data_IF_012202993232
#
_entry.id   IF_012202993232
#
_cell.length_a   1.000
_cell.length_b   1.000
_cell.length_c   1.000
_cell.angle_alpha   90.00
_cell.angle_beta   90.00
_cell.angle_gamma   90.00
#
_symmetry.space_group_name_H-M   'P 1'
#
loop_
_entity.id
_entity.type
_entity.pdbx_description
1 polymer ?
#
# COMPACT_ATOMS: atom_id res chain seq x y z
N UNK A 1 34.03 -35.04 20.08
CA UNK A 1 32.70 -35.78 19.98
C UNK A 1 32.47 -36.41 21.19
N UNK A 2 31.95 -36.34 22.53
CA UNK A 2 31.92 -37.03 23.38
C UNK A 2 30.15 -37.50 23.05
N UNK A 3 30.86 -39.09 23.17
CA UNK A 3 29.21 -39.29 22.96
C UNK A 3 28.48 -39.49 24.85
N UNK A 4 27.46 -38.98 24.78
CA UNK A 4 26.62 -39.14 26.28
C UNK A 4 25.70 -40.36 26.14
N UNK A 5 26.54 -41.54 26.82
CA UNK A 5 25.73 -42.59 26.73
C UNK A 5 24.24 -42.57 28.14
N UNK A 6 23.23 -42.11 28.05
CA UNK A 6 22.52 -42.22 29.29
C UNK A 6 22.49 -43.58 29.71
N UNK A 7 22.67 -44.31 30.49
CA UNK A 7 22.74 -45.45 30.86
C UNK A 7 21.49 -45.50 31.36
N UNK A 8 20.17 -45.23 31.22
CA UNK A 8 19.32 -45.45 31.75
C UNK A 8 18.53 -46.82 32.33
N UNK A 9 19.11 -47.59 33.36
CA UNK A 9 18.75 -48.49 34.58
C UNK A 9 17.39 -48.03 35.23
N UNK A 10 16.33 -48.44 34.42
CA UNK A 10 15.57 -48.40 35.63
C UNK A 10 15.93 -48.72 36.94
N UNK A 11 15.49 -47.84 37.83
CA UNK A 11 15.75 -48.41 39.39
C UNK A 11 14.61 -48.66 40.49
N UNK A 12 14.58 -49.91 40.09
CA UNK A 12 13.71 -50.62 41.19
C UNK A 12 13.54 -50.60 42.47
N UNK A 13 12.80 -49.85 43.09
CA UNK A 13 13.02 -49.74 44.89
C UNK A 13 12.78 -51.54 45.58
N UNK A 14 14.67 -51.90 45.64
CA UNK A 14 14.54 -52.93 46.23
C UNK A 14 13.87 -53.39 47.98
N UNK A 15 13.20 -53.84 48.25
CA UNK A 15 12.12 -54.07 49.03
C UNK A 15 10.42 -53.48 49.40
N UNK A 16 10.11 -53.39 47.92
CA UNK A 16 8.38 -53.17 47.60
C UNK A 16 7.80 -54.71 47.98
N UNK A 17 6.86 -54.37 49.14
CA UNK A 17 5.42 -55.14 48.92
C UNK A 17 4.99 -55.45 47.66
N UNK A 18 4.20 -57.06 47.09
CA UNK A 18 3.63 -56.60 46.26
C UNK A 18 2.64 -55.92 46.35
N UNK A 19 1.65 -55.14 47.57
CA UNK A 19 0.57 -54.41 47.75
C UNK A 19 1.03 -53.28 47.34
N UNK A 20 2.31 -52.79 47.77
CA UNK A 20 2.95 -50.99 47.51
C UNK A 20 3.06 -51.02 45.98
N UNK A 21 3.49 -52.29 45.41
CA UNK A 21 3.84 -52.21 43.81
C UNK A 21 2.39 -52.10 43.27
N UNK A 22 1.21 -52.90 43.68
CA UNK A 22 -0.29 -52.73 42.84
C UNK A 22 -0.60 -51.25 42.80
N UNK A 23 -0.27 -50.58 44.27
CA UNK A 23 -0.99 -49.38 44.45
C UNK A 23 -0.64 -48.30 43.20
N UNK A 24 1.52 -48.58 43.54
CA UNK A 24 2.19 -47.94 42.43
C UNK A 24 1.22 -47.83 40.94
N UNK A 25 1.17 -49.10 40.28
CA UNK A 25 -0.03 -49.30 38.91
C UNK A 25 -1.10 -48.83 39.23
N UNK A 26 -1.90 -48.82 39.92
CA UNK A 26 -2.86 -47.89 40.30
C UNK A 26 -3.03 -46.01 39.95
N UNK A 27 -2.15 -45.92 40.38
CA UNK A 27 -1.94 -44.56 40.76
C UNK A 27 -1.25 -44.30 39.06
N UNK A 28 -0.14 -44.69 38.64
CA UNK A 28 -0.01 -44.80 37.15
C UNK A 28 -0.98 -45.07 36.02
N UNK A 29 -1.82 -45.89 36.59
CA UNK A 29 -3.16 -46.01 35.75
C UNK A 29 -3.57 -44.78 35.83
N UNK A 30 -4.22 -44.18 36.61
CA UNK A 30 -5.13 -43.01 36.83
C UNK A 30 -4.55 -41.98 36.49
N UNK A 31 -3.08 -41.90 36.62
CA UNK A 31 -2.32 -40.55 35.61
C UNK A 31 -2.46 -40.79 34.15
N UNK A 32 -2.16 -41.89 33.79
CA UNK A 32 -2.07 -42.07 32.42
C UNK A 32 -3.72 -42.01 31.52
N UNK A 33 -4.50 -41.93 32.24
CA UNK A 33 -5.94 -41.55 31.77
C UNK A 33 -6.12 -40.44 32.33
N UNK A 34 -5.96 -39.92 33.11
CA UNK A 34 -6.16 -38.45 33.35
C UNK A 34 -5.51 -37.40 32.04
N UNK A 35 -3.97 -38.13 31.80
CA UNK A 35 -3.27 -37.21 31.10
C UNK A 35 -3.65 -37.44 29.77
N UNK A 36 -3.94 -38.68 29.16
CA UNK A 36 -5.09 -38.89 27.61
C UNK A 36 -6.36 -37.96 27.80
N UNK A 37 -6.98 -37.64 28.67
CA UNK A 37 -8.48 -36.90 28.62
C UNK A 37 -7.67 -35.76 28.45
N UNK A 38 -7.00 -34.90 28.94
CA UNK A 38 -6.21 -33.68 28.62
C UNK A 38 -5.44 -33.47 27.35
N UNK A 39 -4.98 -34.50 27.06
CA UNK A 39 -4.49 -34.59 25.59
C UNK A 39 -5.78 -34.38 24.76
N UNK A 40 -6.78 -35.11 24.97
CA UNK A 40 -7.97 -35.19 23.84
C UNK A 40 -8.79 -33.75 23.84
N UNK A 41 -8.31 -33.35 25.03
CA UNK A 41 -8.93 -31.56 25.40
C UNK A 41 -8.28 -30.47 24.81
N UNK A 42 -6.89 -31.07 24.71
CA UNK A 42 -5.86 -29.88 24.84
C UNK A 42 -6.23 -30.08 22.88
N UNK A 43 -6.31 -31.15 21.86
CA UNK A 43 -5.80 -31.64 20.81
C UNK A 43 -7.26 -30.75 19.96
N UNK A 44 -9.15 -30.82 20.95
CA UNK A 44 -10.13 -30.23 20.21
C UNK A 44 -9.82 -28.98 20.80
N UNK A 45 -9.29 -28.10 21.43
CA UNK A 45 -8.95 -26.74 21.50
C UNK A 45 -7.97 -26.15 20.56
N UNK A 46 -7.14 -26.87 19.85
CA UNK A 46 -6.27 -26.89 19.01
C UNK A 46 -6.96 -26.84 17.31
N UNK A 47 -7.89 -27.18 17.24
CA UNK A 47 -8.68 -27.45 16.35
C UNK A 47 -9.71 -26.02 16.02
N UNK A 48 -10.22 -26.01 17.14
CA UNK A 48 -11.19 -24.92 17.59
C UNK A 48 -10.59 -23.61 16.98
N UNK A 49 -8.88 -23.08 17.60
CA UNK A 49 -8.41 -22.14 17.41
C UNK A 49 -8.02 -21.96 15.61
N UNK A 50 -7.71 -23.24 15.70
CA UNK A 50 -7.09 -23.43 13.86
C UNK A 50 -8.30 -23.08 12.71
N UNK A 51 -9.69 -23.60 13.22
CA UNK A 51 -10.87 -23.24 12.62
C UNK A 51 -11.07 -21.98 12.93
N UNK A 52 -11.19 -21.23 13.61
CA UNK A 52 -11.08 -19.02 14.18
C UNK A 52 -10.09 -18.86 13.21
N UNK A 53 -8.65 -19.37 13.68
CA UNK A 53 -8.00 -18.63 13.20
C UNK A 53 -8.46 -18.58 11.29
N UNK A 54 -8.33 -19.54 10.51
CA UNK A 54 -8.80 -19.64 9.22
C UNK A 54 -10.19 -18.90 9.06
N UNK A 55 -11.12 -18.51 9.99
CA UNK A 55 -12.15 -17.48 9.44
C UNK A 55 -12.09 -16.32 9.70
N UNK A 56 -11.13 -15.81 10.61
CA UNK A 56 -10.28 -14.59 10.78
C UNK A 56 -9.05 -14.10 9.45
N UNK A 57 -8.28 -15.39 8.90
CA UNK A 57 -7.91 -14.98 8.09
C UNK A 57 -8.85 -14.73 6.85
N UNK A 58 -9.88 -15.13 6.54
CA UNK A 58 -10.82 -14.69 5.27
C UNK A 58 -11.21 -13.73 5.39
N UNK A 59 -11.66 -12.98 6.66
CA UNK A 59 -12.30 -12.35 7.13
C UNK A 59 -11.46 -11.04 6.98
N UNK A 60 -10.45 -11.10 7.27
CA UNK A 60 -9.13 -10.48 6.75
C UNK A 60 -8.98 -9.97 5.17
N UNK A 61 -8.67 -10.98 4.66
CA UNK A 61 -8.68 -10.58 3.64
C UNK A 61 -10.06 -10.14 2.98
N UNK A 62 -11.16 -10.63 3.10
CA UNK A 62 -12.49 -9.88 2.58
C UNK A 62 -12.30 -8.08 2.85
N UNK A 63 -12.13 -7.59 4.12
CA UNK A 63 -11.57 -6.62 4.80
C UNK A 63 -11.10 -5.34 3.46
N UNK A 64 -9.75 -6.32 3.39
CA UNK A 64 -8.54 -5.78 2.60
C UNK A 64 -8.84 -5.28 1.28
N UNK A 65 -9.88 -6.39 0.73
CA UNK A 65 -10.79 -5.85 -0.71
C UNK A 65 -11.56 -5.09 -0.37
N UNK A 66 -12.60 -4.88 0.21
CA UNK A 66 -13.52 -3.97 0.64
C UNK A 66 -12.97 -2.53 0.68
N UNK A 67 -11.55 -2.66 1.20
CA UNK A 67 -10.85 -1.23 1.58
C UNK A 67 -10.10 -1.12 0.34
N UNK A 68 -9.51 -1.73 -0.46
CA UNK A 68 -8.99 -1.52 -1.80
C UNK A 68 -10.05 -0.94 -2.76
N UNK A 69 -11.18 -1.72 -2.79
CA UNK A 69 -12.47 -0.99 -3.75
C UNK A 69 -12.84 0.59 -3.44
N UNK A 70 -12.93 0.28 -2.14
CA UNK A 70 -13.48 1.74 -1.49
C UNK A 70 -12.14 2.96 -1.94
N UNK A 71 -11.27 2.64 -1.33
CA UNK A 71 -9.83 3.79 -1.80
C UNK A 71 -9.95 3.93 -3.50
N UNK A 72 -9.76 2.65 -4.48
CA UNK A 72 -10.36 3.06 -5.93
C UNK A 72 -11.74 4.22 -6.17
N UNK A 73 -12.63 3.66 -5.73
CA UNK A 73 -13.91 4.77 -5.77
C UNK A 73 -13.64 5.94 -5.10
N UNK A 74 -12.58 6.17 -3.83
CA UNK A 74 -12.32 7.84 -3.45
C UNK A 74 -11.51 8.47 -4.43
N UNK A 75 -10.63 7.55 -5.09
CA UNK A 75 -10.01 7.94 -6.33
C UNK A 75 -10.51 8.68 -7.39
N UNK A 76 -11.44 7.71 -7.86
CA UNK A 76 -12.66 8.22 -9.36
C UNK A 76 -13.21 9.72 -9.28
N UNK A 77 -13.69 9.73 -7.40
CA UNK A 77 -14.52 10.50 -6.81
C UNK A 77 -13.73 12.11 -7.10
N UNK A 78 -12.26 11.40 -6.24
CA UNK A 78 -11.48 12.78 -6.71
C UNK A 78 -10.99 13.59 -7.69
N UNK A 79 -10.87 12.50 -8.57
CA UNK A 79 -10.25 12.88 -10.33
C UNK A 79 -11.78 13.35 -10.77
N UNK A 80 -13.03 13.17 -10.47
CA UNK A 80 -14.04 13.64 -11.26
C UNK A 80 -14.39 15.35 -10.66
N UNK A 81 -14.40 15.56 -9.37
CA UNK A 81 -14.75 16.72 -8.91
C UNK A 81 -13.63 17.66 -8.98
N UNK A 82 -12.13 17.33 -8.48
CA UNK A 82 -11.33 18.04 -9.01
C UNK A 82 -10.77 18.24 -10.61
N UNK A 83 -10.67 17.56 -11.52
CA UNK A 83 -9.94 17.76 -12.62
C UNK A 83 -11.08 18.94 -13.09
N UNK A 84 -12.11 19.81 -13.04
CA UNK A 84 -12.44 20.72 -13.88
C UNK A 84 -12.17 21.80 -13.32
N UNK A 85 -11.88 22.07 -11.58
CA UNK A 85 -11.47 23.06 -10.96
C UNK A 85 -9.80 23.42 -11.14
N UNK A 86 -8.72 21.93 -11.48
CA UNK A 86 -7.80 22.45 -11.73
C UNK A 86 -7.22 23.09 -13.07
N UNK A 87 -7.99 23.31 -14.16
CA UNK A 87 -7.61 23.70 -15.03
C UNK A 87 -8.07 24.93 -15.32
N UNK A 88 -9.21 25.28 -14.53
CA UNK A 88 -9.31 27.14 -14.12
C UNK A 88 -8.81 27.30 -13.03
N UNK A 89 -7.84 26.71 -12.29
CA UNK A 89 -7.01 27.47 -10.97
C UNK A 89 -5.73 28.16 -11.97
N UNK A 90 -5.51 26.54 -12.78
CA UNK A 90 -3.83 27.11 -13.42
C UNK A 90 -3.99 27.83 -14.55
N UNK A 91 -5.43 28.30 -15.43
CA UNK A 91 -5.45 29.48 -16.11
C UNK A 91 -5.73 30.61 -15.53
N UNK A 92 -6.04 30.84 -13.80
CA UNK A 92 -6.00 32.09 -13.11
C UNK A 92 -4.75 32.41 -12.74
N UNK A 93 -3.52 31.48 -12.94
CA UNK A 93 -2.27 31.54 -13.10
C UNK A 93 -1.77 31.73 -13.98
N UNK A 94 -2.16 32.47 -15.53
CA UNK A 94 -1.99 32.73 -16.53
C UNK A 94 -0.89 31.83 -17.29
N UNK A 95 -1.64 30.18 -17.12
CA UNK A 95 -0.88 28.74 -18.20
C UNK A 95 -1.90 28.86 -19.20
N UNK A 96 -3.44 29.07 -19.32
CA UNK A 96 -3.91 29.66 -20.77
C UNK A 96 -3.96 27.62 -21.04
N UNK A 97 -4.49 27.61 -20.20
CA UNK A 97 -4.59 25.66 -20.89
C UNK A 97 -5.86 25.69 -21.73
N UNK A 98 -6.07 25.22 -22.81
CA UNK A 98 -6.93 24.63 -23.38
C UNK A 98 -7.89 22.97 -23.86
N UNK A 99 -6.93 22.29 -23.59
CA UNK A 99 -6.94 20.95 -23.12
C UNK A 99 -7.10 20.42 -22.28
N UNK A 100 -7.94 19.52 -21.31
CA UNK A 100 -7.86 18.32 -20.78
C UNK A 100 -8.54 17.07 -20.78
N UNK A 101 -7.20 16.35 -20.25
CA UNK A 101 -7.44 15.22 -20.79
C UNK A 101 -7.71 13.82 -19.92
N UNK A 102 -8.27 13.33 -18.89
CA UNK A 102 -8.02 12.24 -17.73
C UNK A 102 -7.94 11.06 -18.32
N UNK A 103 -7.32 10.17 -17.40
CA UNK A 103 -6.79 8.36 -17.45
C UNK A 103 -5.83 8.70 -18.76
N UNK A 104 -5.24 9.21 -18.92
CA UNK A 104 -4.14 9.35 -19.81
C UNK A 104 -3.28 8.44 -20.45
N UNK A 105 -3.46 7.24 -20.75
CA UNK A 105 -2.69 5.75 -20.85
C UNK A 105 -2.11 5.98 -21.89
N UNK A 106 -0.16 6.00 -21.76
CA UNK A 106 1.21 6.10 -22.48
C UNK A 106 1.11 4.78 -22.86
N UNK A 107 1.49 4.41 -24.40
CA UNK A 107 1.93 3.47 -24.65
C UNK A 107 2.88 3.41 -25.54
N UNK A 108 3.99 2.41 -25.66
CA UNK A 108 4.74 2.52 -27.20
C UNK A 108 4.60 2.02 -28.28
N UNK A 109 5.81 2.02 -29.09
CA UNK A 109 4.74 1.77 -30.79
C UNK A 109 4.67 0.49 -31.06
N UNK A 110 5.04 -0.13 -30.17
CA UNK A 110 4.48 -1.76 -29.94
C UNK A 110 2.96 -2.00 -29.63
N UNK A 111 2.44 -0.73 -28.42
CA UNK A 111 1.22 -0.81 -28.06
C UNK A 111 1.43 -1.47 -26.71
N UNK A 112 2.34 -1.52 -26.19
CA UNK A 112 3.29 -2.45 -24.71
C UNK A 112 3.12 -0.83 -23.81
N UNK A 113 1.94 -0.88 -22.26
CA UNK A 113 1.61 0.06 -21.56
C UNK A 113 2.95 0.79 -20.89
N UNK A 114 2.77 1.60 -20.81
CA UNK A 114 4.44 2.49 -20.60
C UNK A 114 3.58 3.09 -18.82
N UNK A 115 2.69 3.88 -18.91
CA UNK A 115 2.29 4.69 -17.66
C UNK A 115 0.82 5.22 -17.80
N UNK A 116 0.43 5.52 -16.87
CA UNK A 116 -1.26 6.21 -16.46
C UNK A 116 -0.76 7.46 -15.81
N UNK A 117 -1.36 8.45 -16.82
CA UNK A 117 -1.70 9.81 -16.12
C UNK A 117 -2.77 10.39 -15.73
N UNK A 118 -3.49 10.60 -14.46
CA UNK A 118 -4.37 10.78 -13.97
C UNK A 118 -5.21 12.05 -14.82
N UNK A 119 -4.57 13.26 -14.94
CA UNK A 119 -4.92 14.12 -15.59
C UNK A 119 -3.71 14.76 -16.36
N UNK A 120 -3.69 15.40 -17.70
CA UNK A 120 -3.20 15.79 -18.35
C UNK A 120 -3.74 17.51 -19.37
N UNK A 121 -3.73 18.50 -18.62
CA UNK A 121 -3.14 19.86 -19.08
C UNK A 121 -2.64 20.00 -20.49
N UNK A 122 -3.16 20.70 -21.25
CA UNK A 122 -2.20 21.67 -22.49
C UNK A 122 -2.30 22.59 -22.75
N UNK A 123 -1.31 23.27 -23.81
CA UNK A 123 -1.35 24.08 -24.27
C UNK A 123 -0.71 24.15 -25.66
N UNK A 124 -0.15 24.81 -26.29
CA UNK A 124 0.69 24.84 -27.77
C UNK A 124 2.10 24.91 -27.07
N UNK A 125 2.36 25.25 -25.98
CA UNK A 125 3.53 25.52 -24.66
C UNK A 125 4.20 24.45 -24.03
N UNK A 126 3.28 24.33 -23.04
CA UNK A 126 3.29 23.31 -21.55
C UNK A 126 2.07 22.14 -22.14
N UNK A 127 2.92 21.59 -21.24
CA UNK A 127 2.17 20.11 -20.89
C UNK A 127 2.53 19.30 -19.23
N UNK A 128 1.18 19.66 -19.10
CA UNK A 128 1.20 19.63 -17.42
C UNK A 128 0.39 18.13 -17.06
N UNK A 129 1.46 17.40 -16.57
CA UNK A 129 0.98 15.85 -15.85
C UNK A 129 0.48 16.23 -14.52
N UNK A 130 -0.67 15.57 -14.22
CA UNK A 130 -0.79 15.81 -12.46
C UNK A 130 -1.21 14.57 -12.10
N UNK A 131 -0.65 14.56 -11.07
CA UNK A 131 -1.19 13.05 -10.18
C UNK A 131 -2.10 13.53 -9.32
N UNK A 132 -3.28 12.63 -9.08
CA UNK A 132 -4.52 12.88 -8.55
C UNK A 132 -4.60 11.68 -6.96
N UNK A 133 -4.77 12.00 -6.23
CA UNK A 133 -4.55 11.20 -4.45
C UNK A 133 -5.39 11.73 -3.67
N UNK A 134 -6.21 11.34 -2.48
CA UNK A 134 -7.03 11.36 -1.77
C UNK A 134 -5.62 11.75 -0.40
N UNK A 135 -4.24 11.28 -0.39
CA UNK A 135 -3.57 11.36 0.44
C UNK A 135 -2.13 10.90 -0.44
N UNK A 136 -1.54 11.82 -0.82
CA UNK A 136 -0.42 11.74 -1.43
C UNK A 136 0.56 11.10 -0.70
N UNK A 137 1.55 10.56 -0.74
CA UNK A 137 2.91 9.82 -0.16
C UNK A 137 4.10 10.01 -0.97
N UNK A 138 5.41 10.15 -0.12
CA UNK A 138 6.80 10.07 -0.74
C UNK A 138 6.64 9.35 -1.99
N UNK A 139 6.42 7.92 -1.88
CA UNK A 139 6.54 7.02 -2.94
C UNK A 139 5.76 7.61 -4.47
N UNK A 140 4.64 8.52 -4.25
CA UNK A 140 3.59 8.80 -5.37
C UNK A 140 4.49 9.86 -5.91
N UNK A 141 5.00 10.54 -4.98
CA UNK A 141 5.80 11.26 -5.93
C UNK A 141 7.25 11.46 -6.70
N UNK A 142 7.84 10.07 -6.16
CA UNK A 142 8.70 9.04 -6.71
C UNK A 142 8.19 8.35 -8.09
N UNK A 143 6.92 8.35 -7.87
CA UNK A 143 6.48 7.60 -8.86
C UNK A 143 5.94 8.42 -10.67
N UNK A 144 5.55 9.50 -9.74
CA UNK A 144 5.13 10.43 -10.83
C UNK A 144 6.50 11.03 -11.34
N UNK A 145 7.56 11.25 -10.63
CA UNK A 145 8.80 11.76 -11.27
C UNK A 145 9.38 10.34 -12.54
N UNK A 146 9.19 9.21 -11.98
CA UNK A 146 9.38 7.50 -13.30
C UNK A 146 8.42 8.09 -14.54
N UNK A 147 7.18 8.47 -13.96
CA UNK A 147 5.94 8.87 -14.78
C UNK A 147 6.51 9.77 -16.36
N UNK A 148 6.76 11.12 -15.24
CA UNK A 148 7.69 12.65 -16.27
C UNK A 148 8.65 12.03 -17.18
N UNK A 149 9.17 11.11 -16.53
CA UNK A 149 10.51 10.97 -17.54
C UNK A 149 10.20 10.11 -18.99
N UNK A 150 9.02 8.73 -18.64
CA UNK A 150 8.48 8.27 -19.47
C UNK A 150 8.27 9.36 -20.42
N UNK A 151 7.17 9.84 -20.05
CA UNK A 151 6.19 11.15 -20.74
C UNK A 151 7.26 12.14 -21.50
N UNK A 152 8.64 12.72 -21.44
CA UNK A 152 9.18 13.17 -21.55
C UNK A 152 9.87 12.11 -22.91
N UNK A 153 10.09 11.15 -22.57
CA UNK A 153 11.28 10.60 -23.50
C UNK A 153 10.62 9.72 -24.76
N UNK A 154 8.67 9.91 -24.87
CA UNK A 154 8.04 9.36 -25.62
C UNK A 154 7.66 10.97 -26.24
N UNK A 155 7.92 11.70 -25.59
CA UNK A 155 7.64 13.29 -26.69
C UNK A 155 8.87 13.05 -27.62
N UNK A 156 10.03 13.05 -27.18
CA UNK A 156 11.23 13.06 -27.87
C UNK A 156 11.31 12.29 -29.26
N UNK A 157 10.66 10.90 -29.19
CA UNK A 157 10.60 10.56 -30.14
C UNK A 157 9.32 10.87 -30.65
N UNK A 158 8.72 12.13 -30.80
CA UNK A 158 7.55 12.37 -31.59
C UNK A 158 8.30 13.95 -32.00
N UNK A 159 9.35 14.14 -31.67
CA UNK A 159 9.85 15.91 -31.62
C UNK A 159 9.27 17.11 -30.81
N UNK A 160 8.13 16.43 -30.08
CA UNK A 160 7.51 17.03 -29.38
C UNK A 160 8.53 18.12 -28.35
N UNK A 161 8.41 19.39 -28.68
CA UNK A 161 9.49 20.33 -28.01
C UNK A 161 8.71 21.24 -26.73
N UNK A 162 7.30 20.84 -26.72
CA UNK A 162 6.79 21.62 -25.51
C UNK A 162 7.69 21.17 -24.07
N UNK A 163 7.44 22.37 -23.47
CA UNK A 163 7.72 21.80 -21.62
C UNK A 163 6.88 21.09 -21.03
N UNK A 164 7.23 20.19 -20.58
CA UNK A 164 6.48 19.05 -19.73
C UNK A 164 7.17 19.70 -17.94
N UNK A 165 5.81 19.88 -17.24
CA UNK A 165 5.38 20.12 -16.31
C UNK A 165 4.53 19.00 -15.31
N UNK A 166 5.23 19.13 -14.45
CA UNK A 166 4.35 18.25 -13.39
C UNK A 166 3.74 18.79 -11.96
N UNK A 167 2.65 17.93 -11.55
CA UNK A 167 2.29 18.22 -10.32
C UNK A 167 0.96 17.50 -9.91
N UNK A 168 1.20 17.33 -8.35
CA UNK A 168 0.37 16.68 -7.51
C UNK A 168 -0.68 17.17 -6.70
N UNK A 169 -1.91 16.48 -6.58
CA UNK A 169 -3.25 16.94 -6.14
C UNK A 169 -3.35 15.94 -4.78
N UNK A 170 -3.89 16.31 -3.79
CA UNK A 170 -3.84 15.94 -2.66
C UNK A 170 -5.65 16.55 -1.66
N UNK A 171 -6.24 15.67 -1.48
CA UNK A 171 -7.29 16.22 -0.25
C UNK A 171 -6.57 16.02 1.22
N UNK A 172 -5.51 15.65 1.33
CA UNK A 172 -5.12 15.28 2.63
C UNK A 172 -3.29 15.48 2.55
N UNK A 173 -2.81 16.60 2.73
CA UNK A 173 -1.45 16.61 2.36
C UNK A 173 -0.62 16.98 3.50
N UNK A 174 0.71 16.08 4.17
CA UNK A 174 1.50 16.58 5.68
C UNK A 174 2.24 17.21 4.79
N UNK A 175 2.93 18.22 5.67
CA UNK A 175 3.83 19.22 5.76
C UNK A 175 4.94 18.73 4.94
N UNK A 176 5.97 17.61 4.98
CA UNK A 176 6.64 17.01 4.59
C UNK A 176 6.39 16.59 3.28
N UNK A 177 5.48 16.12 2.73
CA UNK A 177 4.90 15.48 1.39
C UNK A 177 4.78 16.93 0.31
N UNK A 178 3.61 18.24 1.15
CA UNK A 178 3.88 19.17 0.31
C UNK A 178 5.63 19.57 0.17
N UNK A 179 6.68 19.72 1.17
CA UNK A 179 8.07 20.02 0.96
C UNK A 179 8.46 19.27 0.06
N UNK A 180 8.09 17.75 -0.01
CA UNK A 180 9.10 16.67 -0.74
C UNK A 180 8.40 17.13 -2.37
N UNK A 181 7.17 17.34 -2.71
CA UNK A 181 6.66 17.83 -4.16
C UNK A 181 7.31 19.04 -4.41
N UNK A 182 7.42 20.01 -3.71
CA UNK A 182 7.80 21.45 -4.08
C UNK A 182 9.42 21.40 -4.27
N UNK A 183 10.19 20.62 -3.30
CA UNK A 183 11.90 20.53 -3.54
C UNK A 183 12.47 19.14 -4.49
N UNK A 184 11.15 18.81 -5.35
CA UNK A 184 11.54 17.72 -6.81
C UNK A 184 10.54 18.94 -7.97
N UNK A 185 10.34 20.20 -7.74
CA UNK A 185 9.67 21.06 -8.47
C UNK A 185 8.46 20.91 -9.09
N UNK A 186 7.54 20.18 -8.69
CA UNK A 186 5.86 19.93 -8.68
C UNK A 186 5.26 21.12 -7.80
N UNK A 187 4.04 21.28 -8.71
CA UNK A 187 2.84 22.45 -7.92
C UNK A 187 2.65 21.44 -7.11
N UNK A 188 1.83 21.87 -6.02
CA UNK A 188 1.13 21.15 -5.22
C UNK A 188 -0.19 21.72 -5.18
N UNK A 189 -1.47 20.99 -5.42
CA UNK A 189 -2.75 21.35 -5.25
C UNK A 189 -3.23 20.88 -4.12
N UNK A 190 -3.97 21.47 -3.88
CA UNK A 190 -4.48 20.75 -2.47
C UNK A 190 -6.20 21.59 -2.60
N UNK A 191 -7.02 20.62 -1.66
CA UNK A 191 -8.42 20.70 -1.87
C UNK A 191 -9.04 21.62 -0.72
N UNK A 192 -9.31 22.57 -0.74
CA UNK A 192 -9.57 23.44 -0.37
C UNK A 192 -11.37 24.29 -0.30
N UNK A 193 -12.50 23.30 1.00
CA UNK A 193 -13.96 23.74 0.79
C UNK A 193 -14.21 22.34 -0.38
N UNK A 194 -14.99 23.25 -1.26
CA UNK A 194 -15.79 23.27 -2.84
C UNK A 194 -14.54 23.19 -3.94
N UNK A 195 -13.25 23.94 -3.62
CA UNK A 195 -12.43 24.48 -4.74
C UNK A 195 -11.02 23.39 -4.21
N UNK A 196 -9.92 23.99 -5.64
CA UNK A 196 -8.63 23.98 -5.48
C UNK A 196 -7.72 24.93 -5.03
N UNK A 197 -6.89 25.09 -4.48
CA UNK A 197 -5.94 25.93 -4.38
C UNK A 197 -4.27 25.65 -4.71
N UNK A 198 -3.75 26.05 -5.96
CA UNK A 198 -2.69 25.50 -6.41
C UNK A 198 -1.43 26.84 -5.03
N UNK A 199 -0.59 26.16 -4.96
CA UNK A 199 0.04 26.83 -3.81
C UNK A 199 1.38 26.64 -4.59
N UNK A 200 2.14 28.17 -4.88
CA UNK A 200 3.01 28.29 -5.53
C UNK A 200 4.32 28.80 -4.15
N UNK A 201 5.27 28.77 -3.65
CA UNK A 201 5.92 29.67 -2.81
C UNK A 201 6.67 30.39 -3.73
N UNK A 202 7.32 31.74 -2.75
CA UNK A 202 7.99 32.54 -3.23
C UNK A 202 9.59 31.55 -3.49
N UNK A 203 10.01 32.27 -4.82
CA UNK A 203 11.56 31.39 -5.36
C UNK A 203 11.02 30.11 -5.62
N UNK A 204 9.78 29.48 -5.92
CA UNK A 204 9.72 28.37 -6.81
C UNK A 204 9.95 28.14 -7.76
N UNK A 205 10.47 27.18 -8.35
CA UNK A 205 11.49 27.01 -10.15
C UNK A 205 10.63 25.88 -10.40
N UNK A 206 9.78 25.77 -11.48
CA UNK A 206 9.13 23.88 -11.71
C UNK A 206 9.87 23.71 -12.23
N UNK A 207 10.49 22.45 -12.12
CA UNK A 207 11.03 21.10 -12.88
C UNK A 207 10.37 21.53 -14.26
N UNK A 208 11.45 21.38 -15.22
CA UNK A 208 10.89 21.24 -17.15
C UNK A 208 11.45 19.64 -17.21
N UNK A 209 10.62 18.73 -18.06
CA UNK A 209 11.62 17.44 -18.29
C UNK A 209 11.21 17.77 -19.63
#
# INVERSE_FOLDING_TARGET
MAEITMNLTPSYPQGASPEEIWAILREVSETQKETARRMEETRQQMEETRQQMKETDRRMKETDKRVGELTNRFGELAEHLVAPNIMEKFNELNFTFENIYQNNRIKDSSGNYLAEIDLVLENGDIVMAVEIKAKPLFKDVDNHINRMEVLRRRADTRQDTRRFRGAIAGAILSNEVRNYILSNGFYVIEQTGDTVKITIPEGFTPREW
#
